data_IF_117856163624
#
_entry.id   IF_117856163624
#
_cell.length_a   1.000
_cell.length_b   1.000
_cell.length_c   1.000
_cell.angle_alpha   90.00
_cell.angle_beta   90.00
_cell.angle_gamma   90.00
#
_symmetry.space_group_name_H-M   'P 1'
#
loop_
_entity.id
_entity.type
_entity.pdbx_description
1 polymer ?
#
# COMPACT_ATOMS: atom_id res chain seq x y z
N UNK A 1 9.16 2.43 -14.39
CA UNK A 1 8.26 2.45 -13.86
C UNK A 1 7.68 4.15 -12.79
N UNK A 2 8.79 4.27 -12.05
CA UNK A 2 8.64 5.97 -11.35
C UNK A 2 8.44 6.89 -11.76
N UNK A 3 8.90 6.88 -13.28
CA UNK A 3 8.56 8.38 -13.88
C UNK A 3 7.54 8.44 -14.74
N UNK A 4 6.47 7.37 -14.52
CA UNK A 4 5.31 7.07 -14.87
C UNK A 4 3.91 7.84 -14.12
N UNK A 5 4.60 7.89 -12.81
CA UNK A 5 3.70 8.50 -11.71
C UNK A 5 2.80 9.91 -11.30
N UNK A 6 1.69 9.45 -11.88
CA UNK A 6 1.27 10.98 -11.37
C UNK A 6 1.58 11.53 -9.66
N UNK A 7 0.77 12.59 -9.51
CA UNK A 7 1.17 13.14 -8.20
C UNK A 7 0.52 12.37 -7.12
N UNK A 8 -0.18 11.25 -7.40
CA UNK A 8 -0.68 10.38 -5.68
C UNK A 8 -0.19 9.06 -6.32
N UNK A 9 0.37 8.15 -5.16
CA UNK A 9 0.89 6.83 -5.98
C UNK A 9 0.73 6.07 -4.76
N UNK A 10 0.06 4.72 -5.48
CA UNK A 10 0.31 4.00 -3.94
C UNK A 10 1.09 2.70 -4.04
N UNK A 11 1.72 2.16 -3.42
CA UNK A 11 2.79 1.09 -4.06
C UNK A 11 2.38 -0.31 -2.49
N UNK A 12 2.72 -1.24 -2.54
CA UNK A 12 2.34 -2.59 -1.91
C UNK A 12 3.99 -2.93 -1.63
N UNK A 13 4.77 -2.90 -0.76
CA UNK A 13 6.22 -3.76 -0.48
C UNK A 13 5.52 -5.11 -0.30
N UNK A 14 5.86 -6.12 -0.61
CA UNK A 14 5.84 -7.16 -0.10
C UNK A 14 7.12 -8.11 0.37
N UNK A 15 7.18 -7.98 1.82
CA UNK A 15 8.34 -8.22 2.50
C UNK A 15 8.11 -9.69 2.84
N UNK A 16 8.56 -10.96 2.75
CA UNK A 16 8.50 -12.73 3.25
C UNK A 16 7.39 -13.01 3.24
N UNK A 17 6.01 -11.91 2.15
CA UNK A 17 4.58 -12.38 1.73
C UNK A 17 4.86 -13.87 0.63
N UNK A 18 4.52 -15.11 1.47
CA UNK A 18 4.80 -16.20 0.85
C UNK A 18 4.01 -17.19 0.41
N UNK A 19 2.72 -17.10 0.57
CA UNK A 19 1.54 -17.99 0.12
C UNK A 19 0.87 -17.45 -0.76
N UNK A 20 0.91 -18.38 -2.16
CA UNK A 20 0.10 -18.02 -3.79
C UNK A 20 -1.14 -17.36 -3.28
N UNK A 21 -1.82 -17.97 -2.50
CA UNK A 21 -3.37 -17.34 -2.49
C UNK A 21 -3.45 -15.89 -2.09
N UNK A 22 -2.82 -16.03 -0.96
CA UNK A 22 -2.71 -14.78 -0.56
C UNK A 22 -1.75 -13.28 -1.68
N UNK A 23 -1.17 -13.72 -2.34
CA UNK A 23 -0.21 -13.35 -3.46
C UNK A 23 -1.44 -12.71 -4.54
N UNK A 24 -2.50 -13.30 -4.78
CA UNK A 24 -3.29 -13.67 -5.91
C UNK A 24 -4.37 -12.81 -5.20
N UNK A 25 -4.66 -12.89 -4.17
CA UNK A 25 -5.84 -12.32 -3.37
C UNK A 25 -4.94 -10.23 -3.38
N UNK A 26 -4.15 -10.21 -3.07
CA UNK A 26 -2.95 -8.95 -2.77
C UNK A 26 -3.28 -8.10 -4.15
N UNK A 27 -3.05 -8.90 -5.59
CA UNK A 27 -3.31 -8.88 -6.61
C UNK A 27 -3.91 -8.35 -7.77
N UNK A 28 -5.32 -8.86 -6.78
CA UNK A 28 -6.69 -8.46 -7.29
C UNK A 28 -7.21 -7.08 -6.32
N UNK A 29 -6.55 -6.89 -5.35
CA UNK A 29 -7.03 -5.50 -4.56
C UNK A 29 -6.01 -4.20 -4.84
N UNK A 30 -4.55 -4.73 -5.08
CA UNK A 30 -3.92 -3.77 -5.39
C UNK A 30 -4.42 -3.17 -6.73
N UNK A 31 -5.05 -4.08 -7.98
CA UNK A 31 -5.73 -3.67 -9.19
C UNK A 31 -6.91 -2.69 -9.07
N UNK A 32 -7.56 -3.35 -7.88
CA UNK A 32 -8.94 -2.52 -8.06
C UNK A 32 -8.67 -1.24 -7.36
N UNK A 33 -7.67 -0.70 -6.58
CA UNK A 33 -7.69 0.01 -5.59
C UNK A 33 -6.33 1.37 -6.79
N UNK A 34 -5.95 0.74 -7.70
CA UNK A 34 -4.70 0.98 -8.42
C UNK A 34 -3.64 1.39 -7.78
N UNK A 35 -2.93 0.42 -6.87
CA UNK A 35 -1.84 0.19 -6.48
C UNK A 35 -0.60 -0.25 -7.19
N UNK A 36 0.55 -0.24 -7.23
CA UNK A 36 1.55 -0.86 -7.87
C UNK A 36 1.82 -1.88 -6.81
N UNK A 37 2.71 -3.24 -6.78
CA UNK A 37 3.52 -3.92 -6.40
C UNK A 37 4.32 -4.01 -6.84
N UNK A 38 5.83 -3.97 -5.13
CA UNK A 38 6.71 -4.36 -5.01
C UNK A 38 7.27 -5.13 -4.76
N UNK A 39 7.84 -6.28 -5.35
CA UNK A 39 8.85 -7.30 -5.02
C UNK A 39 10.29 -7.34 -4.50
N UNK A 40 10.84 -7.56 -3.50
CA UNK A 40 12.21 -7.45 -3.12
C UNK A 40 13.23 -8.61 -4.50
N UNK A 41 14.24 -8.15 -4.46
CA UNK A 41 15.04 -8.56 -5.30
C UNK A 41 15.46 -10.75 -5.51
N UNK A 42 15.30 -10.60 -3.42
CA UNK A 42 15.13 -12.38 -3.50
C UNK A 42 13.82 -12.91 -3.62
N UNK A 43 12.41 -12.43 -3.61
CA UNK A 43 11.47 -12.86 -3.33
C UNK A 43 10.81 -13.93 -4.22
N UNK A 44 10.57 -15.31 -3.72
CA UNK A 44 10.56 -16.53 -4.14
C UNK A 44 8.79 -16.36 -4.97
N UNK A 45 8.07 -15.05 -5.09
CA UNK A 45 6.65 -14.98 -5.84
C UNK A 45 6.58 -14.61 -7.25
N UNK A 46 6.07 -15.51 -7.74
CA UNK A 46 5.73 -15.29 -8.94
C UNK A 46 4.37 -15.66 -9.13
N UNK A 47 4.15 -14.98 -10.34
CA UNK A 47 2.58 -15.77 -10.81
C UNK A 47 2.64 -16.97 -11.04
N UNK A 48 2.21 -17.81 -10.54
CA UNK A 48 1.68 -19.27 -10.34
C UNK A 48 0.41 -19.35 -10.98
N UNK A 49 0.10 -20.25 -11.62
CA UNK A 49 -1.49 -20.67 -12.27
C UNK A 49 -2.53 -20.50 -10.78
N UNK A 50 -1.89 -20.93 -9.43
CA UNK A 50 -2.80 -21.00 -8.25
C UNK A 50 -2.98 -19.00 -8.19
N UNK A 51 -1.88 -18.45 -8.20
CA UNK A 51 -1.85 -16.80 -7.80
C UNK A 51 -3.06 -16.30 -9.27
N UNK A 52 -2.64 -16.66 -9.94
CA UNK A 52 -3.18 -16.39 -11.21
C UNK A 52 -4.99 -16.47 -11.12
N UNK A 53 -5.26 -17.93 -10.65
CA UNK A 53 -6.89 -18.17 -10.65
C UNK A 53 -7.43 -17.04 -9.01
N UNK A 54 -6.62 -16.71 -7.87
CA UNK A 54 -7.24 -15.78 -7.17
C UNK A 54 -7.41 -14.75 -7.71
N UNK A 55 -6.07 -13.57 -8.58
CA UNK A 55 -6.31 -12.89 -8.73
C UNK A 55 -7.19 -12.05 -9.88
N UNK A 56 -8.19 -13.45 -10.70
CA UNK A 56 -9.24 -13.53 -11.36
C UNK A 56 -8.88 -11.58 -12.24
N UNK A 57 -7.87 -11.88 -13.08
CA UNK A 57 -7.67 -10.42 -13.75
C UNK A 57 -6.95 -9.46 -13.11
N UNK A 58 -6.40 -9.64 -11.95
CA UNK A 58 -5.71 -8.52 -11.17
C UNK A 58 -4.53 -8.46 -11.24
N UNK A 59 -3.99 -9.26 -12.07
CA UNK A 59 -2.75 -9.79 -12.21
C UNK A 59 -2.17 -9.15 -13.54
N UNK A 60 -3.24 -8.77 -14.60
CA UNK A 60 -2.84 -7.97 -15.58
C UNK A 60 -2.74 -6.67 -15.47
N UNK A 61 -3.75 -6.85 -14.66
CA UNK A 61 -4.36 -5.14 -14.48
C UNK A 61 -3.08 -4.42 -13.38
N UNK A 62 -2.33 -4.81 -13.07
CA UNK A 62 -1.38 -4.45 -11.44
C UNK A 62 -0.17 -4.25 -12.25
N UNK A 63 0.16 -2.99 -12.13
CA UNK A 63 1.94 -3.08 -11.70
C UNK A 63 3.13 -3.85 -11.10
N UNK A 64 3.31 -5.03 -11.48
CA UNK A 64 4.36 -5.57 -10.78
C UNK A 64 5.69 -5.35 -11.13
N UNK A 65 6.82 -5.03 -9.88
CA UNK A 65 7.91 -4.25 -10.11
C UNK A 65 8.70 -5.33 -9.36
N UNK A 66 9.95 -5.96 -9.76
CA UNK A 66 11.02 -6.65 -9.20
C UNK A 66 12.18 -5.17 -8.52
N UNK A 67 12.12 -5.21 -7.80
CA UNK A 67 12.94 -4.08 -6.77
C UNK A 67 14.32 -4.09 -6.79
N UNK A 68 15.60 -3.49 -6.66
CA UNK A 68 16.72 -3.49 -6.28
C UNK A 68 17.52 -3.84 -4.83
N UNK A 69 18.16 -4.08 -4.28
CA UNK A 69 18.76 -4.77 -2.92
C UNK A 69 17.69 -3.21 -2.48
N UNK A 70 17.39 -3.54 -1.01
CA UNK A 70 16.44 -2.75 -0.20
C UNK A 70 16.92 -1.11 0.13
N UNK A 71 18.49 -1.31 0.39
CA UNK A 71 18.82 -0.04 0.28
C UNK A 71 18.42 0.73 -0.59
N UNK A 72 19.04 0.67 -2.13
CA UNK A 72 19.05 1.05 -3.56
C UNK A 72 17.37 1.61 -3.60
N UNK A 73 16.56 0.52 -3.64
CA UNK A 73 15.03 0.78 -3.51
C UNK A 73 14.21 1.89 -2.68
N UNK A 74 14.92 1.82 -1.42
CA UNK A 74 14.46 2.82 -0.46
C UNK A 74 14.82 4.24 -0.58
N UNK A 75 15.99 4.39 -1.11
CA UNK A 75 16.90 5.47 -1.50
C UNK A 75 15.90 6.16 -3.08
N UNK A 76 15.99 5.08 -3.73
CA UNK A 76 14.83 5.37 -5.42
C UNK A 76 13.62 6.31 -5.00
N UNK A 77 12.95 5.55 -4.13
CA UNK A 77 11.54 5.98 -3.61
C UNK A 77 11.29 7.01 -2.95
N UNK A 78 12.23 7.28 -2.19
CA UNK A 78 12.16 8.36 -1.44
C UNK A 78 12.77 9.32 -2.23
N UNK A 79 13.64 9.45 -3.20
CA UNK A 79 14.03 10.52 -4.42
C UNK A 79 12.82 10.66 -5.14
N UNK A 80 11.68 9.93 -5.22
CA UNK A 80 10.63 10.22 -6.04
C UNK A 80 9.52 10.48 -5.42
N UNK A 81 9.73 10.87 -3.86
CA UNK A 81 8.65 11.69 -3.14
C UNK A 81 7.75 10.45 -2.10
N UNK A 82 7.73 9.33 -1.88
CA UNK A 82 7.39 8.38 -1.53
C UNK A 82 7.49 8.24 0.16
N UNK A 83 7.10 8.22 1.11
CA UNK A 83 7.04 7.70 2.09
C UNK A 83 7.19 6.38 2.56
N UNK A 84 7.73 5.32 2.77
CA UNK A 84 7.44 4.33 3.49
C UNK A 84 6.86 3.81 5.36
N UNK A 85 6.32 2.73 4.73
CA UNK A 85 5.22 3.17 6.39
C UNK A 85 5.03 1.04 6.20
N UNK A 86 6.15 0.64 7.59
CA UNK A 86 5.65 -0.17 8.43
C UNK A 86 4.37 -0.77 8.64
N UNK A 87 3.85 -1.92 7.99
CA UNK A 87 2.48 -2.10 8.66
C UNK A 87 2.78 -3.13 9.54
N UNK A 88 2.29 -2.75 11.06
CA UNK A 88 2.49 -3.73 12.35
C UNK A 88 1.24 -4.15 12.84
N UNK A 89 1.35 -5.37 13.56
CA UNK A 89 0.19 -5.14 14.60
C UNK A 89 -0.22 -4.64 15.55
N UNK A 90 1.08 -4.24 16.34
CA UNK A 90 0.79 -3.09 17.66
C UNK A 90 2.02 -2.40 17.54
N UNK A 91 1.74 -1.04 18.28
CA UNK A 91 2.64 -0.47 18.59
C UNK A 91 3.19 0.89 17.14
N UNK A 92 1.69 0.71 16.50
CA UNK A 92 1.63 1.95 14.91
C UNK A 92 1.08 2.97 15.18
N UNK A 93 0.84 4.12 14.90
CA UNK A 93 -0.13 4.84 14.44
C UNK A 93 -1.74 4.47 14.24
N UNK A 94 -2.48 4.76 14.39
CA UNK A 94 -4.29 4.39 14.25
C UNK A 94 -3.84 4.73 12.77
N UNK A 95 -4.57 3.76 12.13
CA UNK A 95 -4.62 4.11 10.76
C UNK A 95 -5.39 4.23 10.29
N UNK A 96 -6.31 4.65 10.97
CA UNK A 96 -8.03 5.50 10.87
C UNK A 96 -7.55 7.38 11.41
N UNK A 97 -7.03 7.23 12.48
CA UNK A 97 -6.81 8.59 13.18
C UNK A 97 -5.73 9.61 12.03
N UNK A 98 -4.83 8.76 11.35
CA UNK A 98 -3.67 9.36 11.06
C UNK A 98 -3.74 10.04 9.41
N UNK A 99 -3.40 11.40 8.66
CA UNK A 99 -3.31 11.68 7.28
C UNK A 99 -2.11 10.15 7.01
N UNK A 100 -2.43 9.97 5.67
CA UNK A 100 -1.83 9.28 4.71
C UNK A 100 -1.49 10.12 3.66
N UNK A 101 0.06 10.30 3.67
CA UNK A 101 0.77 11.28 2.34
C UNK A 101 0.13 10.70 0.92
N UNK A 102 0.42 11.74 0.06
CA UNK A 102 -0.69 11.36 -1.51
C UNK A 102 0.93 10.26 -2.24
N UNK A 103 1.30 9.62 -1.98
CA UNK A 103 3.42 9.35 -2.42
C UNK A 103 3.78 8.37 -1.31
N UNK A 104 3.02 7.06 -0.80
CA UNK A 104 2.78 5.81 0.23
C UNK A 104 3.17 4.34 -0.36
N UNK A 105 4.35 4.11 0.17
CA UNK A 105 4.79 2.75 0.38
C UNK A 105 4.08 2.09 1.40
N UNK A 106 3.12 1.09 1.22
CA UNK A 106 3.04 0.41 2.53
C UNK A 106 3.56 -1.29 2.60
N UNK A 107 4.61 -1.84 3.42
CA UNK A 107 5.33 -2.31 3.47
C UNK A 107 4.43 -3.26 4.31
N UNK A 108 4.58 -4.48 3.95
CA UNK A 108 3.46 -5.85 4.27
C UNK A 108 4.37 -6.58 4.85
N UNK A 109 4.49 -7.17 5.89
CA UNK A 109 5.27 -8.28 6.33
C UNK A 109 4.67 -9.82 5.96
N UNK A 110 5.02 -10.75 6.06
CA UNK A 110 5.03 -11.96 6.50
C UNK A 110 3.87 -12.71 7.75
N UNK A 111 3.51 -13.16 7.29
CA UNK A 111 2.11 -13.79 8.21
C UNK A 111 3.58 -14.66 9.67
N UNK A 112 2.98 -14.19 10.61
CA UNK A 112 4.13 -15.01 11.73
C UNK A 112 5.35 -14.25 11.91
N UNK A 113 6.28 -14.40 10.77
CA UNK A 113 7.57 -13.65 10.93
C UNK A 113 7.66 -12.53 11.12
N UNK A 114 6.81 -11.37 10.35
CA UNK A 114 6.59 -10.75 10.37
C UNK A 114 7.56 -9.94 9.15
N UNK A 115 8.15 -8.44 9.24
CA UNK A 115 9.08 -7.62 8.14
C UNK A 115 10.42 -7.77 9.10
N UNK A 116 11.14 -7.89 8.04
CA UNK A 116 12.87 -7.49 8.28
C UNK A 116 12.90 -6.40 8.75
N UNK A 117 13.73 -6.73 10.23
CA UNK A 117 13.75 -5.48 11.12
C UNK A 117 14.63 -4.62 10.86
N UNK A 118 15.38 -4.59 9.51
CA UNK A 118 16.36 -3.30 9.20
C UNK A 118 15.39 -2.56 8.47
N UNK A 119 14.31 -3.45 7.32
CA UNK A 119 13.41 -2.93 6.43
C UNK A 119 12.15 -2.46 7.34
N UNK A 120 12.02 -2.90 8.26
CA UNK A 120 10.96 -1.64 9.21
C UNK A 120 11.69 -0.81 9.57
N UNK A 121 12.66 -0.73 10.30
CA UNK A 121 13.36 0.66 11.00
C UNK A 121 13.89 1.84 9.52
N UNK A 122 13.90 1.29 8.29
CA UNK A 122 14.27 1.95 7.36
C UNK A 122 13.08 2.68 6.85
N UNK A 123 12.07 2.24 7.34
CA UNK A 123 10.12 3.13 7.16
C UNK A 123 9.90 4.21 8.13
N UNK A 124 9.74 5.19 7.37
CA UNK A 124 9.40 6.88 7.61
C UNK A 124 8.44 6.94 8.65
N UNK A 125 7.59 5.70 8.90
CA UNK A 125 6.43 5.29 9.92
C UNK A 125 5.81 4.00 10.09
N UNK A 126 5.10 3.47 11.12
CA UNK A 126 4.80 2.81 11.63
C UNK A 126 2.89 3.13 11.39
N UNK A 127 2.26 1.57 10.89
CA UNK A 127 0.95 2.21 10.96
C UNK A 127 0.05 0.79 11.51
N UNK A 128 -0.73 0.92 11.88
CA UNK A 128 -1.64 -0.55 12.78
C UNK A 128 -2.89 -0.78 12.32
N UNK A 129 -3.76 -1.38 12.62
CA UNK A 129 -5.05 -1.53 11.80
C UNK A 129 -5.85 -1.73 13.30
N UNK A 130 -6.49 -1.01 14.34
CA UNK A 130 -6.96 -1.38 15.56
C UNK A 130 -8.34 -1.93 15.26
N UNK A 131 -7.90 -3.24 16.73
CA UNK A 131 -9.05 -3.93 16.40
C UNK A 131 -9.54 -4.43 18.22
N UNK A 132 -10.62 -5.41 18.01
CA UNK A 132 -11.33 -5.59 19.42
C UNK A 132 -10.02 -6.37 20.19
N UNK A 133 -8.54 -6.86 19.94
CA UNK A 133 -7.97 -7.74 20.25
C UNK A 133 -8.33 -8.82 20.73
N UNK A 134 -9.52 -9.74 19.70
CA UNK A 134 -9.98 -11.13 20.36
C UNK A 134 -9.10 -11.76 19.42
N UNK A 135 -8.50 -11.33 18.38
CA UNK A 135 -7.55 -11.98 17.96
C UNK A 135 -6.32 -11.53 17.88
N UNK A 136 -5.25 -11.73 17.16
CA UNK A 136 -3.48 -10.65 17.34
C UNK A 136 -3.52 -10.12 15.84
N UNK A 137 -3.98 -10.94 15.24
CA UNK A 137 -3.42 -9.93 13.47
C UNK A 137 -4.76 -10.45 12.73
N UNK A 138 -4.88 -9.81 11.56
CA UNK A 138 -5.65 -9.97 10.29
C UNK A 138 -4.44 -10.68 9.51
N UNK A 139 -5.16 -11.34 8.43
CA UNK A 139 -4.46 -12.37 7.25
C UNK A 139 -4.24 -11.21 6.44
N UNK A 140 -3.07 -11.11 6.04
CA UNK A 140 -2.18 -10.27 5.54
C UNK A 140 -2.72 -9.73 4.00
N UNK A 141 -3.67 -10.65 3.43
CA UNK A 141 -4.73 -9.71 2.08
C UNK A 141 -5.70 -9.07 2.53
N UNK A 142 -6.62 -9.36 4.21
CA UNK A 142 -7.28 -8.81 4.59
C UNK A 142 -6.99 -7.51 5.10
N UNK A 143 -5.75 -7.81 5.64
CA UNK A 143 -4.88 -6.50 6.48
C UNK A 143 -4.96 -4.98 4.99
N UNK A 144 -4.81 -6.16 3.87
CA UNK A 144 -4.26 -5.02 2.98
C UNK A 144 -4.93 -4.14 1.97
N UNK A 145 -6.23 -4.51 1.84
CA UNK A 145 -7.66 -4.36 1.30
C UNK A 145 -7.92 -3.14 2.35
N UNK A 146 -8.13 -3.60 3.66
CA UNK A 146 -8.36 -1.94 4.52
C UNK A 146 -7.26 -1.14 4.49
N UNK A 147 -5.75 -1.31 4.17
CA UNK A 147 -4.71 -0.13 4.24
C UNK A 147 -5.01 0.62 2.48
N UNK A 148 -5.61 -0.21 1.80
CA UNK A 148 -5.43 0.35 0.53
C UNK A 148 -6.79 1.16 0.47
N UNK A 149 -8.01 0.97 0.81
CA UNK A 149 -9.05 1.57 0.82
C UNK A 149 -8.96 2.78 1.69
N UNK A 150 -8.27 2.64 3.11
CA UNK A 150 -8.59 3.82 3.95
C UNK A 150 -7.31 5.14 3.13
N UNK A 151 -6.13 4.51 2.04
CA UNK A 151 -5.41 5.38 1.28
C UNK A 151 -6.44 6.10 0.32
N UNK A 152 -7.32 5.17 -0.38
CA UNK A 152 -8.25 5.59 -1.50
C UNK A 152 -9.39 6.76 -1.38
N UNK A 153 -9.96 6.45 0.06
CA UNK A 153 -10.75 6.72 0.32
C UNK A 153 -10.00 8.53 1.02
N UNK A 154 -8.85 9.13 1.12
CA UNK A 154 -8.29 10.06 1.67
C UNK A 154 -8.13 11.23 -0.10
N UNK A 155 -8.18 10.18 -0.95
CA UNK A 155 -8.24 11.04 -2.46
C UNK A 155 -10.00 11.55 -2.63
N UNK A 156 -10.66 10.84 -2.39
CA UNK A 156 -12.19 11.00 -2.38
C UNK A 156 -12.29 12.60 -1.08
N UNK A 157 -12.19 12.52 0.03
CA UNK A 157 -11.99 13.79 0.48
C UNK A 157 -11.15 15.09 -0.01
N UNK A 158 -10.24 14.81 -0.62
CA UNK A 158 -9.53 16.27 -1.29
C UNK A 158 -10.38 16.59 -2.38
N UNK A 159 -10.74 15.92 -3.32
CA UNK A 159 -12.05 16.15 -4.45
C UNK A 159 -12.95 16.70 -4.06
N UNK A 160 -13.69 16.37 -2.78
CA UNK A 160 -15.28 17.27 -2.68
C UNK A 160 -14.36 18.45 -1.81
N UNK A 161 -13.55 18.98 -1.28
CA UNK A 161 -13.12 20.32 -0.62
C UNK A 161 -12.80 21.17 -1.65
N UNK A 162 -11.86 20.16 -3.23
CA UNK A 162 -11.92 21.59 -4.20
C UNK A 162 -12.97 21.54 -4.64
N UNK A 163 -14.36 20.94 -4.87
CA UNK A 163 -15.30 21.09 -5.83
C UNK A 163 -16.15 21.98 -4.73
N UNK A 164 -16.14 22.01 -3.10
CA UNK A 164 -16.85 22.98 -2.19
C UNK A 164 -16.24 24.28 -2.63
N UNK A 165 -14.97 24.69 -2.62
CA UNK A 165 -14.44 25.87 -2.73
C UNK A 165 -14.52 26.52 -4.13
N UNK A 166 -14.77 25.86 -5.33
CA UNK A 166 -15.29 26.47 -6.57
C UNK A 166 -16.70 26.92 -6.71
N UNK A 167 -17.47 26.63 -5.74
CA UNK A 167 -19.12 27.17 -5.62
C UNK A 167 -19.28 28.15 -5.37
N UNK A 168 -18.73 28.95 -4.21
CA UNK A 168 -18.57 30.11 -2.97
C UNK A 168 -18.17 31.28 -4.02
N UNK A 169 -17.93 30.98 -4.82
CA UNK A 169 -17.12 32.31 -5.92
C UNK A 169 -18.22 32.57 -6.91
N UNK A 170 -19.27 32.41 -6.81
CA UNK A 170 -20.47 32.83 -8.26
C UNK A 170 -21.53 33.40 -7.62
N UNK A 171 -22.17 33.83 -6.50
CA UNK A 171 -22.92 34.61 -6.25
C UNK A 171 -22.87 35.98 -5.43
N UNK A 172 -22.09 37.27 -5.62
CA UNK A 172 -22.35 38.51 -5.12
C UNK A 172 -22.01 39.08 -6.10
N UNK A 173 -22.65 39.26 -7.26
CA UNK A 173 -22.11 40.65 -8.61
C UNK A 173 -23.86 40.91 -9.05
N UNK A 174 -24.83 41.11 -8.80
CA UNK A 174 -25.72 42.52 -9.00
C UNK A 174 -26.01 43.22 -7.97
#
# INVERSE_FOLDING_TARGET
WLHGLGPAALALWLDGVGNPHNFGAILRTAAHFGASVLLPAGSPLALSGAAARVAEGGAEAVTLVRLPPSVEAIDALRRAGFQLAATVVRGGEDLFAVELPARLVLVMGAEGEGMDAALAAACDRRLSIPGSGAVESLNVAAATAVFLSRWAARKASTRSSSRASGLISRSWAR
#
